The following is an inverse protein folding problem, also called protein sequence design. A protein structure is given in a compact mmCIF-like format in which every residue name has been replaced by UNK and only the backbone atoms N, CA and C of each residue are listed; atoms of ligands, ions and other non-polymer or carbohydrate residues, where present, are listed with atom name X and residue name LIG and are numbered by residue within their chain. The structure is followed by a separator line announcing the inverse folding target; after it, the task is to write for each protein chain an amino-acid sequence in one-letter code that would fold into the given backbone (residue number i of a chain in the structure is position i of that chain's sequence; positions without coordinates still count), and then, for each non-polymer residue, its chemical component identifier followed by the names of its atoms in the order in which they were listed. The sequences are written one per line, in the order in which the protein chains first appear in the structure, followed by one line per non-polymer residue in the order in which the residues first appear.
data_IF_188745427917
#
_entry.id   IF_188745427917
#
_cell.length_a   1.000
_cell.length_b   1.000
_cell.length_c   1.000
_cell.angle_alpha   90.00
_cell.angle_beta   90.00
_cell.angle_gamma   90.00
#
_symmetry.space_group_name_H-M   'P 1'
#
loop_
_entity.id
_entity.type
_entity.pdbx_description
1 polymer ?
#
# COMPACT_ATOMS: atom_id res chain seq x y z
N UNK A 1 -6.48 4.27 3.10
CA UNK A 1 -7.92 3.96 2.96
C UNK A 1 -8.63 4.23 3.91
N UNK A 2 -8.46 3.41 5.30
CA UNK A 2 -9.22 3.34 6.35
C UNK A 2 -8.90 4.45 7.71
N UNK A 3 -7.97 4.60 7.44
CA UNK A 3 -6.91 5.88 8.19
C UNK A 3 -7.88 7.08 7.62
N UNK A 4 -8.13 7.58 6.13
CA UNK A 4 -8.38 8.68 5.65
C UNK A 4 -10.34 8.82 6.20
N UNK A 5 -10.66 7.72 5.75
CA UNK A 5 -12.01 7.53 6.45
C UNK A 5 -12.88 7.75 7.35
N UNK A 6 -11.11 7.13 8.50
CA UNK A 6 -11.43 7.59 10.21
C UNK A 6 -11.24 9.16 10.54
N UNK A 7 -10.27 9.31 9.36
CA UNK A 7 -10.23 11.10 9.68
C UNK A 7 -11.27 12.08 9.56
N UNK A 8 -12.06 11.86 8.10
CA UNK A 8 -12.95 12.46 7.36
C UNK A 8 -14.25 12.06 8.66
N UNK A 9 -14.63 11.66 9.31
CA UNK A 9 -15.89 10.89 10.20
C UNK A 9 -16.89 10.24 9.69
N UNK A 10 -16.48 10.17 8.22
CA UNK A 10 -17.52 9.08 6.99
C UNK A 10 -18.07 7.55 8.01
N UNK A 11 -19.13 7.19 8.45
CA UNK A 11 -19.35 6.23 8.70
C UNK A 11 -19.06 5.46 7.09
N UNK A 12 -18.70 4.18 7.60
CA UNK A 12 -18.37 2.57 6.62
C UNK A 12 -17.98 1.25 7.26
N UNK A 13 -18.13 0.30 6.21
CA UNK A 13 -18.36 -0.95 7.03
C UNK A 13 -17.09 -1.67 6.42
N UNK A 14 -16.06 -1.79 6.93
CA UNK A 14 -14.69 -2.82 6.11
C UNK A 14 -15.17 -4.59 5.87
N UNK A 15 -14.95 -5.06 4.83
CA UNK A 15 -14.84 -6.08 4.42
C UNK A 15 -13.75 -6.39 4.30
N UNK A 16 -13.00 -7.42 4.95
CA UNK A 16 -11.82 -7.61 5.35
C UNK A 16 -11.28 -8.93 4.64
N UNK A 17 -10.56 -9.08 3.82
CA UNK A 17 -9.55 -10.22 3.38
C UNK A 17 -8.64 -10.82 3.33
N UNK A 18 -8.09 -12.00 3.58
CA UNK A 18 -7.02 -12.44 3.44
C UNK A 18 -6.47 -12.78 2.21
N UNK A 19 -5.37 -11.48 2.05
CA UNK A 19 -4.56 -11.28 1.53
C UNK A 19 -3.85 -12.47 0.58
N UNK A 20 -3.16 -12.89 2.29
CA UNK A 20 -1.85 -13.81 2.39
C UNK A 20 -2.27 -15.53 1.45
N UNK A 21 -1.09 -15.85 1.11
CA UNK A 21 -1.18 -17.11 0.83
C UNK A 21 -1.24 -18.08 2.16
N UNK A 22 -1.63 -19.32 2.22
CA UNK A 22 -2.99 -19.76 1.16
C UNK A 22 -4.11 -19.05 0.35
N UNK A 23 -4.65 -18.13 1.19
CA UNK A 23 -6.18 -17.73 1.14
C UNK A 23 -6.33 -17.03 0.03
N UNK A 24 -5.89 -15.82 -0.42
CA UNK A 24 -5.56 -14.81 -1.11
C UNK A 24 -7.13 -14.54 -1.51
N UNK A 25 -7.85 -14.44 -0.65
CA UNK A 25 -9.69 -13.99 -1.16
C UNK A 25 -9.97 -12.70 -2.34
N UNK A 26 -8.53 -12.39 -2.14
CA UNK A 26 -8.93 -11.30 -3.27
C UNK A 26 -8.51 -11.62 -4.58
N UNK A 27 -8.36 -13.07 -4.97
CA UNK A 27 -8.15 -13.89 -5.94
C UNK A 27 -9.61 -14.24 -7.09
N UNK A 28 -11.02 -14.10 -5.40
CA UNK A 28 -11.96 -14.83 -5.73
C UNK A 28 -12.90 -13.98 -7.13
N UNK A 29 -13.05 -14.58 -8.35
CA UNK A 29 -13.83 -14.29 -9.31
C UNK A 29 -14.52 -13.03 -9.21
N UNK A 30 -15.61 -13.27 -7.85
CA UNK A 30 -16.92 -12.26 -7.42
C UNK A 30 -15.60 -10.46 -7.03
N UNK A 31 -14.47 -10.62 -6.60
CA UNK A 31 -14.05 -9.87 -6.09
C UNK A 31 -13.42 -8.79 -7.07
N UNK A 32 -12.61 -9.93 -8.12
CA UNK A 32 -12.15 -9.49 -9.45
C UNK A 32 -12.83 -8.97 -10.45
N UNK A 33 -14.65 -9.32 -10.39
CA UNK A 33 -15.10 -8.50 -11.43
C UNK A 33 -15.92 -7.25 -10.72
N UNK A 34 -16.04 -7.29 -9.55
CA UNK A 34 -16.15 -5.96 -8.49
C UNK A 34 -14.88 -4.47 -8.27
N UNK A 35 -13.94 -5.62 -8.99
CA UNK A 35 -12.86 -4.55 -9.24
C UNK A 35 -12.41 -3.82 -10.47
N UNK A 36 -13.05 -4.84 -11.28
CA UNK A 36 -12.79 -4.98 -12.86
C UNK A 36 -14.50 -3.68 -13.48
N UNK A 37 -15.19 -3.34 -12.26
CA UNK A 37 -16.16 -2.69 -12.69
C UNK A 37 -15.55 -1.06 -12.37
N UNK A 38 -14.67 -0.90 -11.98
CA UNK A 38 -13.88 0.25 -11.22
C UNK A 38 -13.81 1.04 -12.90
N UNK A 39 -13.47 2.65 -12.58
CA UNK A 39 -13.23 3.10 -14.39
C UNK A 39 -11.94 3.33 -14.51
N UNK A 40 -11.04 3.24 -13.47
CA UNK A 40 -9.84 2.76 -14.01
C UNK A 40 -9.57 1.66 -14.83
N UNK A 41 -10.35 0.27 -14.78
CA UNK A 41 -9.95 -0.69 -15.16
C UNK A 41 -10.78 -0.81 -16.47
N UNK A 42 -11.57 0.24 -17.27
CA UNK A 42 -11.52 0.65 -18.35
C UNK A 42 -10.75 1.33 -18.93
N UNK A 43 -9.89 2.39 -18.09
CA UNK A 43 -9.29 3.40 -18.65
C UNK A 43 -7.74 3.54 -19.00
N UNK A 44 -7.26 2.26 -18.18
CA UNK A 44 -5.56 1.94 -18.24
C UNK A 44 -5.34 0.04 -18.50
N UNK A 45 -4.81 0.04 -19.16
CA UNK A 45 -4.39 -1.14 -19.33
C UNK A 45 -3.67 -2.05 -18.13
N UNK A 46 -3.82 -3.64 -18.65
CA UNK A 46 -3.20 -4.46 -17.32
C UNK A 46 -2.15 -4.23 -16.83
N UNK A 47 -1.75 -4.57 -15.65
CA UNK A 47 -0.10 -4.87 -15.17
C UNK A 47 0.56 -5.81 -16.59
N UNK A 48 1.66 -5.29 -16.87
CA UNK A 48 2.46 -6.43 -17.89
C UNK A 48 3.82 -6.53 -16.91
N UNK A 49 4.57 -6.31 -15.58
CA UNK A 49 5.80 -5.66 -15.39
C UNK A 49 5.57 -5.85 -13.88
N UNK A 50 6.88 -5.74 -13.27
CA UNK A 50 6.98 -5.52 -11.96
C UNK A 50 8.14 -4.77 -11.46
N UNK A 51 8.53 -3.68 -10.74
CA UNK A 51 9.67 -2.50 -10.14
C UNK A 51 9.64 -2.81 -8.79
N UNK A 52 8.49 -3.87 -8.11
CA UNK A 52 8.92 -3.74 -6.81
C UNK A 52 7.78 -3.14 -5.94
N UNK A 53 7.05 -2.15 -6.92
CA UNK A 53 6.00 -1.17 -6.53
C UNK A 53 4.53 -1.99 -6.74
N UNK A 54 3.46 -0.83 -6.66
CA UNK A 54 1.92 -1.32 -7.04
C UNK A 54 1.07 0.08 -7.32
N UNK A 55 1.66 1.02 -8.00
CA UNK A 55 1.35 2.06 -8.24
C UNK A 55 0.62 1.65 -10.00
N UNK A 56 -0.34 2.02 -10.09
CA UNK A 56 -0.99 1.39 -11.44
C UNK A 56 -0.24 2.66 -12.04
N UNK A 57 0.31 3.97 -11.85
CA UNK A 57 0.48 4.86 -12.99
C UNK A 57 2.15 4.05 -13.25
N UNK A 58 2.79 3.41 -12.87
CA UNK A 58 3.91 3.04 -12.80
C UNK A 58 4.09 1.12 -13.71
N UNK A 59 3.20 0.62 -13.30
CA UNK A 59 2.39 -0.39 -13.24
C UNK A 59 1.62 -0.71 -14.41
N UNK A 60 0.86 -0.49 -14.38
CA UNK A 60 -0.43 -0.63 -14.79
C UNK A 60 -1.63 -1.50 -13.53
N UNK A 61 -2.52 -1.60 -14.26
CA UNK A 61 -3.90 -2.08 -13.78
C UNK A 61 -3.80 -3.30 -13.19
N UNK A 62 -3.70 -3.67 -11.61
CA UNK A 62 -3.92 -5.37 -10.84
C UNK A 62 -5.31 -5.30 -10.88
N UNK A 63 -6.48 -6.10 -11.76
CA UNK A 63 -7.92 -6.42 -11.03
C UNK A 63 -7.58 -7.21 -9.72
N UNK A 64 -6.64 -7.88 -9.34
CA UNK A 64 -6.05 -8.48 -8.11
C UNK A 64 -5.97 -7.69 -7.02
N UNK A 65 -5.11 -6.74 -6.81
CA UNK A 65 -4.96 -6.17 -5.78
C UNK A 65 -5.81 -5.64 -5.31
N UNK A 66 -5.56 -4.63 -4.28
CA UNK A 66 -6.52 -4.46 -2.87
C UNK A 66 -5.40 -3.16 -2.81
N UNK A 67 -6.09 -1.36 -2.16
CA UNK A 67 -7.85 -1.75 -1.61
C UNK A 67 -8.57 -1.11 -3.05
N UNK A 68 -9.86 -2.03 -2.60
CA UNK A 68 -11.23 -1.09 -2.82
C UNK A 68 -12.53 -0.48 -2.56
N UNK A 69 -12.60 0.49 -3.37
CA UNK A 69 -13.75 1.19 -2.46
C UNK A 69 -15.24 0.73 -2.86
N UNK A 70 -16.42 0.70 -2.35
CA UNK A 70 -17.20 0.43 -3.13
C UNK A 70 -18.58 1.50 -2.01
N UNK A 71 -18.68 2.66 -3.20
CA UNK A 71 -19.92 3.55 -2.37
C UNK A 71 -21.40 2.75 -3.13
N UNK A 72 -21.79 2.38 -2.36
CA UNK A 72 -23.38 1.71 -2.56
C UNK A 72 -24.46 2.71 -2.69
N UNK A 73 -24.44 4.24 -2.19
CA UNK A 73 -25.29 4.96 -2.40
C UNK A 73 -25.47 5.23 -4.05
N UNK A 74 -24.09 5.40 -4.53
CA UNK A 74 -23.58 5.53 -5.86
C UNK A 74 -24.03 4.50 -6.94
N UNK A 75 -23.69 3.93 -6.23
CA UNK A 75 -23.48 2.09 -7.14
C UNK A 75 -21.90 2.64 -7.76
N UNK A 76 -21.05 3.03 -7.38
CA UNK A 76 -19.59 3.38 -7.94
C UNK A 76 -18.60 2.46 -7.50
N UNK A 77 -17.66 1.84 -7.91
CA UNK A 77 -16.56 1.13 -7.43
C UNK A 77 -15.12 2.02 -7.96
N UNK A 78 -14.38 2.13 -7.02
CA UNK A 78 -13.15 2.85 -6.97
C UNK A 78 -11.86 2.35 -6.75
N UNK A 79 -11.09 1.43 -7.74
CA UNK A 79 -9.99 1.09 -7.16
C UNK A 79 -8.82 2.27 -7.94
N UNK A 80 -7.47 1.81 -6.84
CA UNK A 80 -6.13 2.62 -6.92
C UNK A 80 -6.22 3.27 -5.71
N UNK A 81 -5.25 3.62 -4.59
CA UNK A 81 -5.08 4.29 -3.31
C UNK A 81 -5.08 5.46 -3.83
N UNK A 82 -4.52 6.65 -4.93
CA UNK A 82 -4.72 7.85 -5.24
C UNK A 82 -6.17 8.48 -5.64
N UNK A 83 -6.59 7.31 -6.78
CA UNK A 83 -8.01 7.84 -7.03
C UNK A 83 -8.86 7.28 -5.81
N UNK A 84 -9.01 6.52 -4.93
CA UNK A 84 -9.64 6.26 -3.62
C UNK A 84 -9.49 7.65 -2.44
N UNK A 85 -8.11 8.20 -2.71
CA UNK A 85 -7.80 9.24 -1.39
C UNK A 85 -8.58 10.55 -2.21
N UNK A 86 -8.43 10.26 -3.13
CA UNK A 86 -9.40 11.96 -4.23
C UNK A 86 -10.93 11.61 -4.00
N UNK A 87 -11.47 10.77 -3.87
CA UNK A 87 -12.88 10.22 -3.77
C UNK A 87 -13.37 10.60 -2.56
N UNK A 88 -12.28 10.37 -1.64
CA UNK A 88 -12.40 10.19 0.09
C UNK A 88 -12.50 11.65 0.51
N UNK A 89 -11.73 12.64 -0.23
CA UNK A 89 -10.99 14.21 -0.13
C UNK A 89 -12.69 15.20 -0.61
N UNK A 90 -13.14 14.65 -1.77
CA UNK A 90 -14.51 14.88 -2.26
C UNK A 90 -15.68 14.99 -1.00
N UNK A 91 -15.84 13.90 -0.46
CA UNK A 91 -16.14 13.82 0.50
C UNK A 91 -15.85 14.08 1.66
N UNK A 92 -14.86 14.73 1.98
CA UNK A 92 -14.50 15.47 2.80
C UNK A 92 -14.60 17.08 2.88
N UNK A 93 -15.02 17.21 1.45
CA UNK A 93 -15.26 18.80 1.25
C UNK A 93 -13.64 19.69 1.29
N UNK A 94 -13.04 18.98 0.60
CA UNK A 94 -11.44 19.10 0.61
C UNK A 94 -10.46 19.25 2.00
N UNK A 95 -11.39 18.80 2.81
CA UNK A 95 -10.38 18.68 4.72
C UNK A 95 -9.14 17.89 4.53
N UNK A 96 -9.31 16.82 3.25
CA UNK A 96 -8.05 15.95 3.04
C UNK A 96 -7.00 16.61 2.46
N UNK A 97 -7.09 17.75 1.06
CA UNK A 97 -6.61 18.22 0.49
C UNK A 97 -7.14 19.93 0.21
N UNK A 98 -6.06 20.56 1.53
CA UNK A 98 -6.82 22.12 1.21
C UNK A 98 -5.88 22.60 -0.03
N UNK A 99 -6.92 23.82 -0.74
CA UNK A 99 -6.79 23.81 -1.83
C UNK A 99 -5.83 24.73 -1.98
N UNK A 100 -5.30 25.57 -1.15
CA UNK A 100 -3.68 26.06 -1.57
C UNK A 100 -2.83 25.34 -1.48
N UNK A 101 -3.14 24.21 -0.55
CA UNK A 101 -1.82 23.37 -0.90
C UNK A 101 -1.89 21.85 -1.74
N UNK A 102 -2.93 22.07 -2.84
CA UNK A 102 -2.82 20.34 -3.62
C UNK A 102 -2.25 20.28 -4.17
N UNK A 103 -1.32 20.88 -4.55
CA UNK A 103 0.18 20.74 -5.85
C UNK A 103 0.89 19.78 -4.59
N UNK A 104 1.51 20.34 -3.79
CA UNK A 104 2.14 19.99 -2.79
C UNK A 104 1.20 18.59 -2.29
N UNK A 105 0.08 18.54 -1.38
CA UNK A 105 -0.22 17.46 -0.65
C UNK A 105 -0.10 16.13 -1.92
N UNK A 106 -0.32 16.38 -3.21
CA UNK A 106 -0.73 14.96 -4.59
C UNK A 106 1.18 15.19 -4.60
N UNK A 107 1.98 15.91 -4.72
CA UNK A 107 3.55 15.44 -5.10
C UNK A 107 4.02 14.41 -3.64
N UNK A 108 3.54 14.76 -2.58
CA UNK A 108 4.05 13.69 -1.01
C UNK A 108 2.91 12.45 -1.17
N UNK A 109 2.44 12.29 -1.47
CA UNK A 109 1.31 11.32 -2.42
C UNK A 109 1.94 10.50 -3.03
N UNK A 110 2.40 11.06 -3.91
CA UNK A 110 3.22 10.49 -5.15
C UNK A 110 4.37 10.13 -4.71
N UNK A 111 5.40 10.94 -4.15
CA UNK A 111 6.65 10.04 -3.47
C UNK A 111 6.49 8.99 -2.22
N UNK A 112 5.35 8.95 -1.54
CA UNK A 112 4.62 7.74 -1.19
C UNK A 112 4.27 6.26 -2.11
N UNK A 113 3.82 6.51 -2.58
CA UNK A 113 2.98 5.68 -3.89
C UNK A 113 4.33 5.35 -4.73
N UNK A 114 4.98 5.73 -5.05
CA UNK A 114 6.38 5.27 -5.65
C UNK A 114 7.17 4.29 -5.18
N UNK A 115 7.23 4.68 -3.35
CA UNK A 115 7.96 3.49 -2.38
C UNK A 115 7.65 2.39 -2.60
N UNK A 116 8.96 1.06 -2.75
CA UNK A 116 8.56 -0.23 -3.58
C UNK A 116 8.39 -1.04 -2.20
N UNK A 117 7.22 -0.89 -1.34
CA UNK A 117 6.59 -1.48 -0.34
C UNK A 117 6.39 -3.09 -0.55
N UNK A 118 5.80 -3.60 -2.14
CA UNK A 118 6.01 -4.64 -2.16
C UNK A 118 6.20 -5.37 -2.34
N UNK A 119 7.63 -4.91 -3.21
CA UNK A 119 9.57 -5.85 -3.32
C UNK A 119 9.58 -5.82 -1.72
N UNK A 120 10.04 -4.45 -1.13
CA UNK A 120 10.03 -4.76 0.78
C UNK A 120 9.67 -5.94 1.50
N UNK A 121 8.20 -6.07 1.33
CA UNK A 121 7.39 -6.85 1.81
C UNK A 121 7.60 -8.16 1.12
N UNK A 122 7.59 -8.84 -0.22
CA UNK A 122 7.88 -10.18 -0.72
C UNK A 122 9.47 -10.28 -0.49
N UNK A 123 10.60 -9.76 -1.04
CA UNK A 123 12.22 -9.59 -0.96
C UNK A 123 12.37 -9.98 0.08
N UNK A 124 13.90 -10.13 0.17
CA UNK A 124 14.88 -10.54 1.44
C UNK A 124 15.75 -9.23 1.33
N UNK A 125 16.24 -8.67 2.40
CA UNK A 125 17.40 -7.42 2.68
C UNK A 125 18.73 -8.39 2.34
N UNK A 126 19.42 -8.78 1.22
CA UNK A 126 20.12 -9.65 1.07
C UNK A 126 21.75 -9.41 1.67
N UNK A 127 21.49 -8.54 2.71
CA UNK A 127 22.63 -7.58 3.65
C UNK A 127 22.35 -7.54 5.00
N UNK A 128 20.94 -8.03 5.28
CA UNK A 128 20.70 -8.37 6.85
C UNK A 128 18.90 -8.56 6.59
N UNK A 129 18.57 -9.84 6.74
CA UNK A 129 17.01 -9.28 6.76
C UNK A 129 16.33 -9.63 8.17
N UNK A 130 16.26 -8.14 8.45
CA UNK A 130 15.58 -8.02 9.59
C UNK A 130 14.29 -7.72 10.21
N UNK A 131 13.17 -8.39 9.06
CA UNK A 131 11.74 -8.74 8.94
C UNK A 131 11.68 -9.80 10.33
N UNK A 132 10.44 -9.49 10.57
CA UNK A 132 9.91 -10.67 11.69
C UNK A 132 10.38 -11.70 10.84
N UNK A 133 10.60 -13.14 11.45
CA UNK A 133 10.35 -14.32 11.16
C UNK A 133 9.10 -15.42 10.42
N UNK A 134 7.96 -14.87 11.29
CA UNK A 134 6.83 -14.53 10.28
C UNK A 134 6.80 -14.94 8.87
N UNK A 135 6.96 -13.36 8.98
CA UNK A 135 7.00 -12.45 7.44
C UNK A 135 7.98 -13.67 6.65
N UNK A 136 9.42 -13.57 6.90
CA UNK A 136 10.41 -13.95 6.23
C UNK A 136 9.58 -15.58 5.95
N UNK A 137 9.33 -16.53 6.66
CA UNK A 137 8.63 -17.72 6.58
C UNK A 137 7.37 -17.61 5.70
N UNK A 138 6.43 -16.86 5.73
CA UNK A 138 5.33 -16.27 5.07
C UNK A 138 5.42 -15.95 3.40
N UNK A 139 6.68 -15.81 3.42
CA UNK A 139 7.02 -15.13 2.11
C UNK A 139 7.82 -16.23 1.26
N UNK A 140 8.36 -17.20 1.88
CA UNK A 140 8.90 -18.18 1.30
C UNK A 140 8.17 -18.82 0.00
N UNK A 141 8.43 -18.96 -1.16
CA UNK A 141 7.31 -19.64 -2.31
C UNK A 141 6.18 -19.12 -2.62
N UNK A 142 5.68 -17.70 -2.07
CA UNK A 142 4.49 -16.95 -1.74
C UNK A 142 4.25 -16.50 -3.15
N UNK A 143 5.18 -16.55 -4.42
CA UNK A 143 4.64 -15.69 -5.72
C UNK A 143 4.05 -17.44 -6.28
N UNK A 144 4.62 -18.27 -6.26
CA UNK A 144 4.54 -19.73 -6.25
C UNK A 144 2.86 -19.94 -5.96
N UNK A 145 2.19 -20.13 -5.10
CA UNK A 145 0.99 -20.31 -4.31
C UNK A 145 0.07 -19.48 -5.08
N UNK A 146 0.57 -18.12 -5.13
CA UNK A 146 -0.07 -17.57 -5.76
C UNK A 146 -0.50 -17.66 -7.99
N UNK A 147 0.44 -17.92 -8.68
CA UNK A 147 0.71 -18.78 -9.30
C UNK A 147 -0.20 -19.83 -9.83
N UNK A 148 0.22 -20.07 -8.58
CA UNK A 148 -0.82 -22.05 -8.68
C UNK A 148 -2.28 -21.88 -8.70
N UNK A 149 -2.39 -21.04 -7.41
CA UNK A 149 -4.32 -20.84 -7.54
C UNK A 149 -4.82 -20.01 -8.79
N UNK A 150 -3.99 -19.05 -9.25
CA UNK A 150 -4.67 -18.48 -9.82
C UNK A 150 -4.68 -19.25 -11.35
N UNK A 151 -3.65 -20.38 -11.71
CA UNK A 151 -3.91 -21.10 -12.49
C UNK A 151 -4.77 -21.97 -11.90
N UNK A 152 -5.22 -22.86 -11.33
CA UNK A 152 -6.24 -23.77 -11.03
C UNK A 152 -7.73 -22.07 -11.21
N UNK A 153 -8.04 -21.30 -11.45
CA UNK A 153 -9.31 -20.48 -11.48
C UNK A 153 -9.25 -20.34 -12.68
N UNK A 154 -8.47 -20.14 -13.52
CA UNK A 154 -8.29 -20.12 -14.51
C UNK A 154 -8.73 -21.32 -15.89
N UNK A 155 -8.44 -22.74 -15.25
CA UNK A 155 -9.24 -23.84 -15.48
C UNK A 155 -10.18 -24.11 -16.32
N UNK A 156 -11.18 -23.12 -15.66
CA UNK A 156 -12.69 -23.24 -16.60
C UNK A 156 -13.24 -21.84 -16.99
N UNK A 157 -12.38 -21.20 -17.50
CA UNK A 157 -12.96 -20.07 -17.61
C UNK A 157 -12.67 -19.55 -19.42
N UNK A 158 -13.74 -18.79 -20.38
CA UNK A 158 -14.41 -18.76 -21.47
C UNK A 158 -12.80 -18.67 -21.86
N UNK A 159 -12.74 -18.44 -22.69
CA UNK A 159 -11.55 -18.10 -23.45
C UNK A 159 -11.11 -16.51 -23.56
N UNK A 160 -12.53 -15.72 -24.23
CA UNK A 160 -12.60 -14.54 -24.36
C UNK A 160 -13.28 -13.94 -23.50
N UNK A 161 -12.81 -14.47 -21.90
CA UNK A 161 -13.76 -13.80 -20.81
C UNK A 161 -12.77 -12.86 -20.36
N UNK A 162 -12.90 -11.49 -19.85
CA UNK A 162 -12.47 -10.29 -19.57
C UNK A 162 -11.60 -11.34 -18.09
N UNK A 163 -12.13 -11.48 -16.92
CA UNK A 163 -11.87 -12.38 -15.94
C UNK A 163 -10.42 -13.39 -16.08
N UNK A 164 -10.72 -14.20 -17.29
CA UNK A 164 -9.28 -14.78 -17.63
C UNK A 164 -8.23 -14.07 -18.29
N UNK A 165 -8.77 -12.72 -18.93
CA UNK A 165 -7.10 -11.30 -19.22
C UNK A 165 -7.07 -11.47 -18.05
N UNK A 166 -7.46 -10.63 -16.68
CA UNK A 166 -7.07 -10.09 -15.58
C UNK A 166 -6.18 -11.11 -14.90
N UNK A 167 -6.47 -12.59 -14.78
CA UNK A 167 -5.78 -13.71 -14.50
C UNK A 167 -4.62 -13.97 -14.99
N UNK A 168 -4.93 -14.18 -16.21
CA UNK A 168 -3.03 -14.35 -17.04
C UNK A 168 -2.46 -13.05 -16.62
N UNK A 169 -2.68 -11.75 -17.17
CA UNK A 169 -2.00 -10.37 -16.61
C UNK A 169 -1.41 -10.57 -14.96
N UNK A 170 -1.98 -11.20 -13.97
CA UNK A 170 -1.71 -11.44 -12.74
C UNK A 170 -0.87 -12.58 -12.44
N UNK A 171 -0.82 -13.52 -13.79
CA UNK A 171 0.72 -14.45 -13.67
C UNK A 171 1.34 -13.90 -14.14
N UNK A 172 1.54 -13.03 -15.26
CA UNK A 172 2.84 -12.34 -15.45
C UNK A 172 3.45 -11.41 -14.83
N UNK A 173 2.73 -10.69 -13.96
CA UNK A 173 3.08 -9.98 -12.95
C UNK A 173 3.97 -10.73 -11.88
N UNK A 174 3.18 -12.07 -11.32
CA UNK A 174 3.86 -12.62 -10.05
C UNK A 174 4.91 -13.49 -10.11
N UNK A 175 5.11 -13.80 -12.21
CA UNK A 175 6.37 -14.13 -12.78
C UNK A 175 7.45 -13.44 -12.66
N UNK A 176 7.00 -12.53 -12.58
CA UNK A 176 8.15 -10.92 -13.09
C UNK A 176 8.39 -10.18 -11.26
N UNK A 177 7.43 -10.68 -10.96
CA UNK A 177 7.73 -10.31 -9.05
C UNK A 177 8.93 -11.35 -8.54
N UNK A 178 8.56 -12.70 -8.60
CA UNK A 178 9.46 -13.67 -8.09
C UNK A 178 10.93 -13.82 -8.46
N UNK A 179 10.75 -13.29 -9.99
CA UNK A 179 11.86 -12.86 -10.41
C UNK A 179 13.26 -11.75 -10.17
N UNK A 180 12.04 -10.94 -9.79
CA UNK A 180 12.39 -9.25 -9.27
C UNK A 180 13.13 -10.05 -7.69
N UNK A 181 12.33 -9.93 -7.12
CA UNK A 181 12.89 -10.01 -5.71
C UNK A 181 14.06 -11.30 -5.25
N UNK A 182 14.14 -11.87 -6.43
CA UNK A 182 15.42 -13.24 -6.55
C UNK A 182 16.56 -12.59 -6.52
N UNK A 183 16.61 -11.36 -7.24
CA UNK A 183 17.90 -10.80 -7.77
C UNK A 183 18.53 -10.12 -6.40
N UNK A 184 19.50 -10.31 -5.71
CA UNK A 184 20.33 -9.16 -5.05
C UNK A 184 20.38 -7.98 -5.18
N UNK A 185 20.67 -7.50 -6.31
CA UNK A 185 21.15 -6.22 -6.58
C UNK A 185 19.84 -5.49 -6.88
N UNK A 186 18.52 -6.10 -7.52
CA UNK A 186 17.31 -5.32 -7.28
C UNK A 186 16.69 -5.29 -5.93
N UNK A 187 17.16 -6.11 -4.80
CA UNK A 187 16.79 -5.86 -3.79
C UNK A 187 17.65 -4.68 -3.02
N UNK A 188 18.88 -4.38 -3.38
CA UNK A 188 19.53 -3.47 -2.91
C UNK A 188 19.06 -2.32 -3.74
N UNK A 189 18.71 -1.47 -4.61
CA UNK A 189 18.42 -0.63 -5.18
C UNK A 189 17.22 -0.48 -4.23
N UNK A 190 16.06 -1.33 -4.56
CA UNK A 190 15.07 -0.67 -3.75
C UNK A 190 14.87 -0.05 -2.18
N UNK A 191 15.61 -1.07 -1.57
CA UNK A 191 16.11 -0.86 -0.46
C UNK A 191 16.81 0.61 -0.61
N UNK A 192 17.65 0.87 -0.80
CA UNK A 192 18.38 2.14 -0.93
C UNK A 192 17.53 3.78 -1.43
N UNK A 193 16.76 3.22 -2.40
CA UNK A 193 15.69 4.40 -2.96
C UNK A 193 14.82 4.58 -2.14
N UNK A 194 14.52 3.18 -1.12
CA UNK A 194 13.35 3.70 -0.06
C UNK A 194 14.04 4.74 0.78
N UNK A 195 15.24 4.16 1.47
CA UNK A 195 16.43 4.94 2.61
C UNK A 195 16.50 6.48 1.98
N UNK A 196 16.42 6.67 0.79
CA UNK A 196 17.13 7.54 0.05
C UNK A 196 15.43 9.03 0.65
N UNK A 197 14.49 8.07 -0.05
CA UNK A 197 12.90 8.84 0.01
C UNK A 197 12.77 9.08 1.70
N UNK A 198 13.32 8.58 2.57
CA UNK A 198 13.18 8.79 3.72
C UNK A 198 13.94 10.04 4.07
N UNK A 199 15.11 9.84 4.01
CA UNK A 199 16.23 11.38 4.14
C UNK A 199 15.78 12.78 3.54
N UNK A 200 14.70 11.89 2.11
CA UNK A 200 14.16 13.52 1.96
C UNK A 200 13.17 13.79 2.70
N UNK A 201 12.17 12.66 3.28
CA UNK A 201 11.73 13.70 4.22
C UNK A 201 11.82 13.90 5.36
N UNK A 202 12.68 13.71 5.94
CA UNK A 202 13.36 14.15 6.96
C UNK A 202 13.82 15.86 6.52
N UNK A 203 14.76 15.74 5.77
CA UNK A 203 14.95 17.30 5.01
C UNK A 203 13.44 18.07 4.50
N UNK A 204 12.52 17.85 4.61
CA UNK A 204 11.35 18.52 3.96
C UNK A 204 10.77 19.07 5.32
N UNK A 205 10.93 17.79 6.37
CA UNK A 205 10.14 18.24 7.96
C UNK A 205 11.29 19.32 8.34
N UNK A 206 12.15 19.11 8.24
CA UNK A 206 13.21 20.39 8.85
C UNK A 206 13.10 21.79 8.28
N UNK A 207 12.73 21.88 6.99
CA UNK A 207 12.05 22.97 6.01
C UNK A 207 11.41 23.36 6.61
N UNK A 208 10.42 22.49 6.96
CA UNK A 208 8.72 22.57 7.94
C UNK A 208 8.94 24.18 8.80
N UNK A 209 7.97 24.25 9.11
CA UNK A 209 7.65 25.33 10.48
C UNK A 209 6.45 25.06 11.09
N UNK A 210 5.90 23.34 11.08
CA UNK A 210 4.86 22.76 11.58
C UNK A 210 4.77 21.43 12.17
N UNK A 211 4.70 20.44 13.12
CA UNK A 211 4.48 19.26 13.31
C UNK A 211 3.93 18.67 12.40
N UNK A 212 3.14 18.67 11.30
CA UNK A 212 2.88 18.06 9.90
C UNK A 212 3.41 18.04 9.13
N UNK A 213 3.64 17.20 7.28
CA UNK A 213 3.90 18.26 6.45
C UNK A 213 3.18 19.43 6.03
N UNK A 214 2.27 19.85 5.68
CA UNK A 214 1.80 20.74 5.81
C UNK A 214 1.44 21.73 7.48
N UNK A 215 1.96 22.91 7.32
CA UNK A 215 1.72 23.86 8.18
C UNK A 215 0.32 24.06 8.79
N UNK A 216 -1.19 23.60 8.00
CA UNK A 216 -2.64 24.02 8.30
C UNK A 216 -2.32 22.71 9.13
N UNK A 217 -2.11 21.60 9.41
CA UNK A 217 -2.51 20.43 9.94
C UNK A 217 -2.26 19.19 9.49
N UNK A 218 -2.93 18.23 9.88
CA UNK A 218 -2.56 17.15 9.77
C UNK A 218 -3.66 16.36 8.30
N UNK A 219 -3.17 16.26 7.40
CA UNK A 219 -3.92 15.95 6.02
C UNK A 219 -3.50 14.97 5.09
N UNK A 220 -4.07 15.11 3.86
CA UNK A 220 -3.72 13.21 3.34
C UNK A 220 -2.08 12.28 3.46
N UNK A 221 -1.60 13.79 2.82
CA UNK A 221 0.15 13.25 2.70
C UNK A 221 0.35 12.66 4.11
N UNK A 222 0.04 13.42 5.21
CA UNK A 222 0.76 12.74 6.82
C UNK A 222 -0.10 11.48 6.80
N UNK A 223 -1.29 11.05 6.91
CA UNK A 223 -2.10 9.35 6.59
C UNK A 223 -1.15 8.55 5.66
N UNK A 224 -0.40 8.82 4.37
CA UNK A 224 -0.07 8.07 3.29
C UNK A 224 1.38 7.65 3.78
N UNK A 225 2.44 9.19 4.33
CA UNK A 225 3.05 8.68 5.51
C UNK A 225 3.78 7.89 6.47
N UNK A 226 1.96 7.97 7.28
CA UNK A 226 1.70 7.16 8.66
C UNK A 226 1.67 5.65 8.24
N UNK A 227 0.90 5.46 7.24
CA UNK A 227 0.94 4.12 6.67
C UNK A 227 2.22 3.55 5.99
N UNK A 228 3.04 4.27 5.51
CA UNK A 228 4.29 3.69 4.87
C UNK A 228 5.42 3.66 5.99
N UNK A 229 5.52 4.73 7.02
CA UNK A 229 6.40 4.55 8.19
C UNK A 229 5.90 3.41 8.90
N UNK A 230 4.79 3.19 9.09
CA UNK A 230 4.51 2.10 9.71
C UNK A 230 4.77 0.39 9.19
N UNK A 231 4.46 0.49 7.89
CA UNK A 231 4.72 -0.50 7.16
C UNK A 231 6.13 -0.65 7.02
N UNK A 232 7.10 0.37 7.02
CA UNK A 232 8.19 -0.29 7.51
C UNK A 232 9.14 -0.37 8.84
N UNK A 233 8.53 0.20 9.65
CA UNK A 233 8.53 -0.51 10.86
C UNK A 233 8.15 -1.81 11.52
N UNK A 234 7.09 -2.28 10.63
CA UNK A 234 6.78 -3.45 10.72
C UNK A 234 7.75 -4.51 10.22
N UNK A 235 8.07 -4.03 9.31
CA UNK A 235 9.07 -4.79 8.58
C UNK A 235 10.79 -5.04 8.98
N UNK A 236 10.66 -3.99 9.99
CA UNK A 236 12.28 -4.39 10.56
C UNK A 236 13.00 -3.15 9.57
N UNK A 237 12.46 -1.93 8.73
CA UNK A 237 13.13 -1.31 8.33
C UNK A 237 13.61 -0.09 9.11
N UNK A 238 12.81 -0.08 10.44
CA UNK A 238 13.25 1.47 11.29
C UNK A 238 14.54 1.78 11.16
N UNK A 239 15.52 1.21 11.13
CA UNK A 239 16.99 1.19 10.68
C UNK A 239 16.85 2.42 10.14
N UNK A 240 16.40 2.91 8.18
CA UNK A 240 16.27 3.80 7.55
C UNK A 240 16.22 5.23 8.24
N UNK A 241 15.42 5.32 9.40
CA UNK A 241 15.19 6.73 9.83
C UNK A 241 16.15 6.85 11.40
N UNK A 242 16.83 6.05 12.04
CA UNK A 242 17.62 6.05 13.24
C UNK A 242 18.57 7.50 13.16
N UNK A 243 18.72 7.72 12.57
CA UNK A 243 19.85 8.73 12.27
C UNK A 243 19.30 10.25 11.68
N UNK A 244 17.65 10.15 11.46
CA UNK A 244 16.97 10.92 11.02
C UNK A 244 16.84 12.04 12.09
N UNK A 245 16.88 13.50 11.31
CA UNK A 245 16.51 14.48 12.74
C UNK A 245 14.75 14.68 13.55
N UNK A 246 14.38 14.44 12.22
CA UNK A 246 12.82 14.83 12.45
C UNK A 246 11.65 13.72 12.01
N UNK A 247 11.95 12.78 11.35
CA UNK A 247 11.68 11.82 11.06
C UNK A 247 10.85 10.54 12.16
N UNK A 248 12.11 10.32 13.08
CA UNK A 248 11.60 9.83 14.58
C UNK A 248 10.43 10.44 15.18
N UNK A 249 10.41 12.11 15.54
CA UNK A 249 9.37 12.58 16.20
C UNK A 249 8.12 12.69 15.72
N UNK A 250 8.32 13.11 14.31
CA UNK A 250 7.23 12.76 13.16
C UNK A 250 6.06 11.77 13.22
N UNK A 251 7.04 10.29 13.14
CA UNK A 251 6.51 8.72 12.98
C UNK A 251 5.55 8.83 14.55
N UNK A 252 6.61 9.44 15.26
CA UNK A 252 5.90 8.81 17.10
C UNK A 252 4.52 9.42 16.36
N UNK A 253 4.11 11.10 16.13
CA UNK A 253 2.97 11.68 16.16
C UNK A 253 2.10 11.19 15.52
N UNK A 254 2.48 10.64 14.11
CA UNK A 254 1.53 10.31 12.96
C UNK A 254 0.90 8.53 13.50
N UNK A 255 1.82 7.68 14.61
CA UNK A 255 0.78 6.60 15.30
C UNK A 255 0.13 6.89 16.27
N UNK A 256 0.54 8.13 16.99
CA UNK A 256 -0.31 8.51 18.00
C UNK A 256 -1.89 9.29 17.21
N UNK A 257 -1.98 9.48 16.42
CA UNK A 257 -3.17 10.13 15.69
C UNK A 257 -4.26 9.46 15.76
N UNK A 258 -5.75 9.65 15.95
CA UNK A 258 -6.65 8.88 16.02
C UNK A 258 -6.78 8.25 14.36
N UNK A 259 -6.51 8.89 13.75
CA UNK A 259 -6.56 8.41 12.18
C UNK A 259 -5.95 7.18 11.70
N UNK A 260 -4.50 6.80 12.15
CA UNK A 260 -3.87 6.03 12.53
C UNK A 260 -4.24 4.70 13.69
N UNK A 261 -4.29 5.56 14.85
CA UNK A 261 -4.50 4.15 15.62
C UNK A 261 -6.04 3.86 15.31
N UNK A 262 -6.67 4.25 14.88
CA UNK A 262 -8.19 3.72 14.54
C UNK A 262 -8.25 3.02 13.31
N UNK A 263 -7.25 3.37 12.29
CA UNK A 263 -7.45 2.97 10.88
C UNK A 263 -6.63 1.90 10.72
N UNK A 264 -5.35 1.60 11.26
CA UNK A 264 -4.16 1.17 10.91
C UNK A 264 -3.46 0.33 12.07
N UNK A 265 -3.12 0.84 13.36
CA UNK A 265 -2.57 0.36 14.11
C UNK A 265 -3.54 -0.74 15.08
N UNK A 266 -4.69 -0.28 15.28
CA UNK A 266 -5.04 -0.87 16.39
C UNK A 266 -6.82 -1.99 15.43
N UNK A 267 -6.40 -2.06 14.16
CA UNK A 267 -7.18 -3.06 13.13
C UNK A 267 -6.82 -4.13 13.82
N UNK A 268 -7.72 -5.19 13.51
CA UNK A 268 -6.97 -6.40 13.38
C UNK A 268 -6.45 -6.82 11.89
N UNK A 269 -5.52 -7.90 12.08
CA UNK A 269 -5.45 -8.34 10.96
C UNK A 269 -3.38 -7.85 10.25
N UNK A 270 -3.29 -6.79 11.13
CA UNK A 270 -1.75 -6.68 11.15
C UNK A 270 -0.68 -8.26 11.68
N UNK A 271 -0.04 -8.55 10.83
CA UNK A 271 0.64 -10.04 11.12
C UNK A 271 1.60 -9.29 12.76
N UNK A 272 2.09 -10.31 13.55
CA UNK A 272 2.10 -10.40 14.96
C UNK A 272 3.64 -9.44 15.00
N UNK A 273 4.69 -9.04 16.05
CA UNK A 273 5.61 -8.52 16.03
C UNK A 273 5.74 -7.81 17.30
N UNK A 274 6.83 -7.96 17.88
CA UNK A 274 7.81 -7.01 19.20
C UNK A 274 7.40 -5.72 18.30
N UNK A 275 8.17 -5.15 17.54
CA UNK A 275 8.07 -3.59 17.15
C UNK A 275 6.99 -3.26 16.94
N UNK A 276 5.77 -3.69 16.62
CA UNK A 276 3.90 -3.37 16.97
C UNK A 276 3.61 -3.66 18.09
N UNK A 277 3.85 -4.35 19.08
CA UNK A 277 3.45 -4.95 20.28
C UNK A 277 3.82 -3.47 21.15
N UNK A 278 4.70 -3.00 20.97
CA UNK A 278 5.13 -2.10 21.86
C UNK A 278 3.85 -0.51 21.80
N UNK A 279 3.74 -0.38 20.39
CA UNK A 279 3.05 0.56 20.32
C UNK A 279 1.51 0.07 20.33
N UNK A 280 1.07 -0.51 20.97
CA UNK A 280 -0.26 -1.17 21.45
C UNK A 280 -0.65 -1.08 22.79
N UNK A 281 0.67 -1.08 23.86
CA UNK A 281 1.20 -1.05 25.10
C UNK A 281 0.54 0.83 25.72
N UNK A 282 -0.03 1.23 25.31
CA UNK A 282 -0.15 2.86 25.89
C UNK A 282 -1.95 2.55 26.03
#
# INVERSE_FOLDING_TARGET
MRAALFQIGVPFASSELIIMPPFSENYSAEYVELRMASAIARSRPFVNGYSGGSSVENEGFDALAVPTLVDHEKGEVVADSRLIAAYLDRLSEGRLVPLHWQNRVWREVAIVDAIPHAGLFYGANPDGDDRPEEIRAGMLGAHNKKIELVRSRLAGLPTDSALRDAYEHKIIKEEAGRGFISAPANMRGIIAATQNSIVQLDQRLAEGKGEWILPDGFTLPDIFWGVSLFRLLYLGYDWMWKDCSKVPEYAERLFHSPAMRNGVINWPGHPPGKRIERLGRQ
#
